data_IF_538683260550
#
_entry.id   IF_538683260550
#
_cell.length_a   1.000
_cell.length_b   1.000
_cell.length_c   1.000
_cell.angle_alpha   90.00
_cell.angle_beta   90.00
_cell.angle_gamma   90.00
#
_symmetry.space_group_name_H-M   'P 1'
#
loop_
_entity.id
_entity.type
_entity.pdbx_description
1 polymer ?
#
# COMPACT_ATOMS: atom_id res chain seq x y z
N UNK A 1 -4.59 -3.75 9.17
CA UNK A 1 -5.50 -4.67 9.00
C UNK A 1 -6.05 -4.70 10.42
N UNK A 2 -6.49 -5.53 11.34
CA UNK A 2 -7.28 -5.77 12.27
C UNK A 2 -6.19 -6.56 13.39
N UNK A 3 -5.01 -7.08 12.69
CA UNK A 3 -4.01 -8.01 13.27
C UNK A 3 -3.68 -7.52 14.52
N UNK A 4 -3.46 -7.93 15.87
CA UNK A 4 -2.80 -7.29 17.12
C UNK A 4 -1.52 -7.70 17.30
N UNK A 5 -0.21 -7.04 16.99
CA UNK A 5 1.06 -7.92 16.91
C UNK A 5 1.79 -7.62 18.53
N UNK A 6 2.68 -8.11 19.34
CA UNK A 6 3.06 -8.15 20.50
C UNK A 6 3.84 -6.59 20.51
N UNK A 7 4.82 -6.37 19.40
CA UNK A 7 5.70 -5.56 19.57
C UNK A 7 5.16 -4.73 17.74
N UNK A 8 4.03 -3.71 17.70
CA UNK A 8 4.32 -3.07 16.47
C UNK A 8 5.19 -2.15 15.99
N UNK A 9 6.43 -2.07 16.83
CA UNK A 9 6.98 -0.92 16.36
C UNK A 9 8.50 -1.46 15.96
N UNK A 10 8.89 -3.52 16.01
CA UNK A 10 9.66 -3.69 15.32
C UNK A 10 9.44 -4.27 14.16
N UNK A 11 9.85 -3.50 12.87
CA UNK A 11 9.25 -4.32 11.80
C UNK A 11 10.64 -4.74 10.97
N UNK A 12 12.02 -5.43 11.77
CA UNK A 12 13.00 -5.85 10.84
C UNK A 12 12.57 -6.79 9.83
N UNK A 13 13.38 -7.16 8.75
CA UNK A 13 13.33 -7.94 7.53
C UNK A 13 13.21 -9.16 8.55
N UNK A 14 13.87 -9.57 9.55
CA UNK A 14 13.97 -10.90 10.81
C UNK A 14 12.31 -10.95 10.95
N UNK A 15 11.96 -10.57 11.90
CA UNK A 15 10.45 -10.04 12.45
C UNK A 15 9.61 -10.10 11.37
N UNK A 16 9.38 -9.52 10.44
CA UNK A 16 8.38 -9.55 9.58
C UNK A 16 8.52 -10.82 8.66
N UNK A 17 9.25 -11.53 8.12
CA UNK A 17 9.85 -12.65 7.22
C UNK A 17 9.43 -14.34 8.25
N UNK A 18 9.64 -14.00 9.55
CA UNK A 18 9.04 -14.79 11.12
C UNK A 18 7.65 -14.44 11.05
N UNK A 19 6.93 -13.70 10.67
CA UNK A 19 5.83 -13.72 10.60
C UNK A 19 4.55 -14.39 9.60
N UNK A 20 5.59 -13.82 8.85
CA UNK A 20 5.29 -14.60 7.25
C UNK A 20 5.14 -16.23 7.48
N UNK A 21 5.88 -17.06 7.93
CA UNK A 21 6.41 -18.03 8.87
C UNK A 21 5.81 -18.96 9.31
N UNK A 22 5.13 -18.02 10.30
CA UNK A 22 4.45 -18.00 11.53
C UNK A 22 2.57 -18.27 10.74
N UNK A 23 2.36 -17.69 10.04
CA UNK A 23 1.36 -17.32 9.49
C UNK A 23 1.07 -18.53 8.68
N UNK A 24 1.74 -19.28 7.81
CA UNK A 24 1.68 -20.48 7.07
C UNK A 24 1.98 -21.60 7.97
N UNK A 25 2.28 -21.44 9.12
CA UNK A 25 2.53 -22.68 9.85
C UNK A 25 1.24 -22.64 11.07
N UNK A 26 0.60 -21.50 10.81
CA UNK A 26 -0.38 -21.27 12.10
C UNK A 26 -2.11 -22.26 10.84
N UNK A 27 -2.04 -21.59 9.61
CA UNK A 27 -2.70 -22.25 8.59
C UNK A 27 -2.46 -23.37 8.41
N UNK A 28 -1.66 -24.42 7.98
CA UNK A 28 -1.31 -25.42 7.57
C UNK A 28 -0.75 -26.36 8.30
N UNK A 29 -0.26 -25.93 9.47
CA UNK A 29 0.43 -27.11 10.36
C UNK A 29 1.79 -27.53 9.54
N UNK A 30 1.86 -29.42 9.65
CA UNK A 30 2.97 -29.68 8.73
C UNK A 30 2.42 -30.40 7.38
N UNK A 31 1.27 -29.88 7.03
CA UNK A 31 1.12 -30.00 5.57
C UNK A 31 0.85 -28.99 4.67
N UNK A 32 2.07 -28.23 4.56
CA UNK A 32 1.31 -26.57 3.73
C UNK A 32 1.51 -26.82 2.25
N UNK A 33 0.17 -26.50 1.59
CA UNK A 33 0.25 -26.86 0.18
C UNK A 33 1.67 -25.91 -0.90
N UNK A 34 1.74 -26.04 -1.89
CA UNK A 34 2.47 -25.72 -2.94
C UNK A 34 2.65 -24.29 -2.54
N UNK A 35 3.55 -23.35 -2.25
CA UNK A 35 2.84 -22.04 -2.35
C UNK A 35 4.09 -21.49 -3.03
N UNK A 36 3.93 -19.89 -3.77
CA UNK A 36 4.72 -19.14 -4.42
C UNK A 36 4.11 -17.53 -4.00
N UNK A 37 5.46 -16.96 -3.12
CA UNK A 37 5.19 -15.86 -2.45
C UNK A 37 5.81 -14.92 -3.65
N UNK A 38 4.35 -13.79 -3.56
CA UNK A 38 4.64 -12.99 -4.53
C UNK A 38 4.74 -11.58 -3.73
N UNK A 39 5.89 -10.64 -3.83
CA UNK A 39 5.57 -9.33 -2.98
C UNK A 39 6.46 -7.80 -3.89
N UNK A 40 5.46 -7.21 -3.24
CA UNK A 40 5.65 -6.06 -3.77
C UNK A 40 6.71 -4.75 -2.70
N UNK A 41 7.51 -4.28 -3.24
CA UNK A 41 8.63 -3.09 -2.73
C UNK A 41 8.83 -3.68 -1.27
N UNK A 42 8.69 -3.27 -0.30
CA UNK A 42 9.41 -3.58 0.95
C UNK A 42 8.53 -5.42 1.32
N UNK A 43 7.27 -5.58 0.54
CA UNK A 43 6.89 -6.72 0.88
C UNK A 43 7.68 -7.74 -0.14
N UNK A 44 8.20 -7.27 -1.11
CA UNK A 44 9.13 -8.24 -2.31
C UNK A 44 10.70 -8.52 -1.65
N UNK A 45 10.96 -7.41 -0.32
CA UNK A 45 12.16 -7.60 0.58
C UNK A 45 11.92 -8.51 1.63
N UNK A 46 10.59 -8.60 1.96
CA UNK A 46 10.29 -9.83 3.14
C UNK A 46 10.02 -10.92 2.53
N UNK A 47 9.70 -11.25 1.17
CA UNK A 47 9.29 -12.64 0.30
C UNK A 47 10.87 -12.82 0.20
N UNK A 48 11.95 -12.27 -0.53
CA UNK A 48 13.24 -13.33 -0.19
C UNK A 48 13.91 -13.52 0.80
N UNK A 49 13.81 -12.25 2.01
CA UNK A 49 13.64 -12.99 3.18
C UNK A 49 13.16 -14.25 3.60
N UNK A 50 12.00 -14.15 3.85
CA UNK A 50 11.46 -15.43 3.83
C UNK A 50 11.98 -16.55 3.29
N UNK A 51 11.81 -16.19 2.27
CA UNK A 51 12.29 -17.76 0.81
C UNK A 51 14.30 -17.93 2.10
N UNK A 52 15.15 -17.09 1.79
CA UNK A 52 16.19 -17.32 1.95
C UNK A 52 15.96 -18.41 3.14
N UNK A 53 15.46 -17.77 4.60
CA UNK A 53 15.11 -18.30 5.80
C UNK A 53 14.69 -19.75 5.51
N UNK A 54 14.19 -20.13 4.48
CA UNK A 54 13.69 -21.62 4.43
C UNK A 54 12.46 -21.62 5.38
N UNK A 55 11.59 -20.95 5.73
CA UNK A 55 10.47 -20.60 6.69
C UNK A 55 8.98 -20.81 6.15
N UNK A 56 9.25 -21.07 4.12
CA UNK A 56 7.80 -21.71 3.81
C UNK A 56 8.63 -22.92 3.49
N UNK A 57 8.51 -24.43 4.08
CA UNK A 57 8.87 -25.56 3.56
C UNK A 57 8.48 -26.04 2.30
N UNK A 58 7.16 -25.89 1.59
CA UNK A 58 6.51 -25.65 0.53
C UNK A 58 6.76 -24.84 -0.53
N UNK A 59 7.97 -23.87 -0.71
CA UNK A 59 7.99 -22.85 -1.97
C UNK A 59 8.55 -23.42 -2.83
N UNK A 60 7.50 -23.38 -3.69
CA UNK A 60 7.86 -23.76 -5.28
C UNK A 60 8.39 -22.35 -6.50
N UNK A 61 8.44 -21.29 -5.90
CA UNK A 61 8.14 -20.04 -6.66
C UNK A 61 7.90 -18.84 -5.80
N UNK A 62 8.89 -17.82 -6.47
CA UNK A 62 9.44 -16.75 -5.77
C UNK A 62 8.89 -15.38 -6.67
N UNK A 63 8.47 -14.22 -6.81
CA UNK A 63 8.26 -13.04 -7.37
C UNK A 63 8.45 -12.12 -6.59
N UNK A 64 9.42 -11.01 -7.28
CA UNK A 64 9.20 -9.42 -6.58
C UNK A 64 8.88 -8.39 -7.74
N UNK A 65 8.22 -7.41 -7.25
CA UNK A 65 7.55 -6.70 -7.59
C UNK A 65 7.98 -5.09 -7.45
N UNK A 66 8.38 -4.35 -8.19
CA UNK A 66 9.12 -3.10 -8.14
C UNK A 66 10.12 -2.90 -7.29
N UNK A 67 10.93 -3.78 -7.08
CA UNK A 67 11.47 -3.74 -5.73
C UNK A 67 13.33 -4.26 -6.79
N UNK A 68 14.50 -3.49 -6.39
CA UNK A 68 15.84 -3.62 -6.79
C UNK A 68 16.81 -2.97 -5.81
N UNK A 69 17.57 -3.29 -5.50
CA UNK A 69 18.68 -2.88 -4.31
C UNK A 69 19.67 -1.61 -4.70
N UNK A 70 20.20 -1.63 -5.96
CA UNK A 70 20.47 0.02 -6.20
C UNK A 70 19.77 0.66 -6.00
N UNK A 71 18.00 0.89 -7.04
CA UNK A 71 17.14 2.13 -7.07
C UNK A 71 16.86 2.09 -5.76
N UNK A 72 16.37 1.32 -5.17
CA UNK A 72 15.86 1.26 -3.25
C UNK A 72 16.64 1.81 -2.57
N UNK A 73 17.95 1.35 -2.31
CA UNK A 73 18.95 2.24 -1.85
C UNK A 73 19.14 3.94 -2.26
N UNK A 74 18.75 4.57 -3.64
CA UNK A 74 19.13 5.76 -3.83
C UNK A 74 17.87 6.37 -3.35
N UNK A 75 16.51 5.55 -3.69
CA UNK A 75 15.24 6.50 -3.72
C UNK A 75 15.04 6.46 -2.43
N UNK A 76 15.82 6.37 -1.01
CA UNK A 76 15.46 5.89 0.49
C UNK A 76 15.25 7.60 0.87
N UNK A 77 15.78 8.54 0.31
CA UNK A 77 15.69 9.76 0.72
C UNK A 77 14.96 10.41 -0.06
N UNK A 78 14.37 10.18 -1.44
CA UNK A 78 13.07 11.15 -1.98
C UNK A 78 12.08 10.20 -1.27
N UNK A 79 11.66 9.11 -0.96
CA UNK A 79 10.97 8.27 -0.06
C UNK A 79 10.34 9.39 1.52
N UNK A 80 11.53 9.65 1.97
CA UNK A 80 11.05 10.45 2.85
C UNK A 80 10.25 11.72 2.33
N UNK A 81 10.77 12.50 1.58
CA UNK A 81 9.71 13.60 1.06
C UNK A 81 8.40 13.63 0.49
N UNK A 82 8.63 12.79 -0.12
CA UNK A 82 7.48 12.07 -0.14
C UNK A 82 6.31 11.64 0.67
N UNK A 83 6.94 11.40 1.75
CA UNK A 83 5.85 10.31 2.71
C UNK A 83 5.29 11.99 3.63
N UNK A 84 6.79 13.11 3.70
CA UNK A 84 6.05 14.08 4.53
C UNK A 84 5.32 14.98 3.64
N UNK A 85 5.31 15.15 2.68
CA UNK A 85 4.20 15.75 1.61
C UNK A 85 2.84 15.48 1.42
N UNK A 86 2.61 13.71 2.06
CA UNK A 86 1.38 13.73 2.01
C UNK A 86 0.34 14.24 2.91
N UNK A 87 -0.93 14.37 2.95
CA UNK A 87 -1.72 15.36 3.79
C UNK A 87 -1.60 14.18 5.04
N UNK A 88 -2.14 14.71 6.66
CA UNK A 88 -1.69 13.86 7.48
C UNK A 88 -2.98 13.44 7.86
N UNK A 89 -3.94 14.30 7.36
CA UNK A 89 -5.76 13.65 7.70
C UNK A 89 -6.62 13.80 6.79
N UNK A 90 -7.64 12.89 6.22
CA UNK A 90 -8.35 12.89 5.40
C UNK A 90 -10.19 13.15 6.21
N UNK A 91 -10.98 13.95 5.18
CA UNK A 91 -12.10 14.61 5.67
C UNK A 91 -12.99 13.11 5.91
N UNK A 92 -12.98 12.68 4.84
CA UNK A 92 -13.65 11.20 4.59
C UNK A 92 -12.51 10.24 3.92
N UNK A 93 -13.10 8.74 3.82
CA UNK A 93 -12.74 7.49 3.15
C UNK A 93 -12.25 8.11 1.83
N UNK A 94 -13.57 8.47 1.12
CA UNK A 94 -13.68 8.94 -0.22
C UNK A 94 -12.62 9.97 -0.71
N UNK A 95 -12.45 11.33 0.28
CA UNK A 95 -11.53 11.77 -0.04
C UNK A 95 -10.01 11.66 -0.08
N UNK A 96 -9.97 10.35 0.88
CA UNK A 96 -8.64 9.89 0.43
C UNK A 96 -8.74 9.02 -0.56
N UNK A 97 -9.63 8.39 -1.23
CA UNK A 97 -9.49 7.59 -2.56
C UNK A 97 -9.11 8.61 -3.78
N UNK A 98 -10.10 10.08 -3.40
CA UNK A 98 -10.03 10.97 -4.74
C UNK A 98 -8.38 11.28 -4.70
N UNK A 99 -7.62 11.60 -3.04
CA UNK A 99 -6.60 11.86 -3.10
C UNK A 99 -5.42 11.12 -4.28
N UNK A 100 -5.29 9.87 -3.41
CA UNK A 100 -5.11 8.58 -3.82
C UNK A 100 -4.95 8.62 -5.53
N UNK A 101 -5.98 8.71 -6.16
CA UNK A 101 -6.01 8.78 -7.51
C UNK A 101 -5.16 9.98 -8.18
N UNK A 102 -5.51 11.57 -8.00
CA UNK A 102 -5.14 12.64 -8.05
C UNK A 102 -3.66 12.89 -7.86
N UNK A 103 -3.41 11.72 -7.28
CA UNK A 103 -2.02 12.39 -6.89
C UNK A 103 -0.74 11.38 -7.64
N UNK A 104 -1.56 10.35 -8.34
CA UNK A 104 -0.91 9.58 -9.03
C UNK A 104 0.04 8.44 -8.26
N UNK A 105 -1.11 7.83 -6.91
CA UNK A 105 -0.11 7.18 -6.33
C UNK A 105 -0.50 5.53 -6.56
N UNK A 106 -2.26 5.67 -7.09
CA UNK A 106 -2.81 4.51 -7.78
C UNK A 106 -3.33 5.38 -8.45
N UNK A 107 -3.06 4.31 -10.37
CA UNK A 107 -3.78 4.77 -11.33
C UNK A 107 -5.18 4.50 -11.35
N UNK A 108 -5.25 3.03 -10.76
CA UNK A 108 -6.50 2.71 -11.20
C UNK A 108 -7.43 3.09 -10.04
N UNK A 109 -8.90 3.37 -10.25
CA UNK A 109 -9.91 3.90 -9.68
C UNK A 109 -10.19 2.57 -8.89
N UNK A 110 -10.43 1.48 -9.80
CA UNK A 110 -11.30 0.43 -9.09
C UNK A 110 -10.29 -0.21 -8.23
N UNK A 111 -9.12 -0.29 -8.01
CA UNK A 111 -8.22 -0.72 -7.19
C UNK A 111 -8.22 0.12 -6.14
N UNK A 112 -8.18 1.97 -5.94
CA UNK A 112 -7.80 2.46 -4.91
C UNK A 112 -8.96 2.49 -4.18
N UNK A 113 -10.18 2.40 -4.87
CA UNK A 113 -11.36 1.99 -4.09
C UNK A 113 -11.65 0.76 -3.15
N UNK A 114 -10.89 0.36 -3.41
CA UNK A 114 -11.15 -1.53 -2.40
C UNK A 114 -10.05 -0.83 -1.59
N UNK A 115 -8.71 -0.92 -1.82
CA UNK A 115 -7.44 -0.71 -1.38
C UNK A 115 -6.80 0.62 -0.54
N UNK A 116 -7.67 1.52 -0.57
CA UNK A 116 -7.13 2.54 0.42
C UNK A 116 -7.80 2.54 1.87
N UNK A 117 -8.51 1.92 1.77
CA UNK A 117 -9.33 1.50 2.95
C UNK A 117 -8.46 0.90 3.91
N UNK A 118 -7.61 -0.17 3.63
CA UNK A 118 -6.36 -0.65 3.82
C UNK A 118 -4.97 0.48 4.72
N UNK A 119 -5.08 1.73 4.06
CA UNK A 119 -3.65 2.75 4.48
C UNK A 119 -4.28 3.42 5.05
N UNK A 120 -5.42 3.91 5.12
CA UNK A 120 -5.78 4.54 6.02
C UNK A 120 -6.87 3.86 7.40
N UNK A 121 -7.01 4.91 8.61
CA UNK A 121 -7.34 4.52 9.84
C UNK A 121 -8.43 5.84 10.37
N UNK A 122 -10.02 5.56 11.00
CA UNK A 122 -10.33 6.57 11.61
C UNK A 122 -9.40 7.14 12.86
N UNK A 123 -9.01 8.36 13.24
CA UNK A 123 -8.65 9.21 13.91
C UNK A 123 -9.34 8.81 15.49
N UNK A 124 -8.98 8.20 16.12
CA UNK A 124 -9.25 8.09 17.31
C UNK A 124 -9.55 8.96 18.47
N UNK A 125 -11.08 9.81 18.11
CA UNK A 125 -11.59 10.98 18.94
C UNK A 125 -10.83 10.75 20.63
N UNK A 126 -10.36 11.73 20.70
CA UNK A 126 -9.67 12.19 21.66
C UNK A 126 -11.30 12.18 22.24
N UNK A 127 -10.58 11.18 23.62
CA UNK A 127 -11.95 11.55 24.38
C UNK A 127 -11.43 12.52 25.15
N UNK A 128 -12.84 13.66 25.09
CA UNK A 128 -12.96 14.80 25.31
C UNK A 128 -12.38 15.37 26.86
N UNK A 129 -10.64 16.27 26.97
CA UNK A 129 -10.48 16.93 28.06
C UNK A 129 -11.09 18.56 27.54
N UNK A 130 -11.95 18.92 28.55
CA UNK A 130 -12.83 20.28 28.38
C UNK A 130 -11.77 21.21 28.57
N UNK A 131 -11.70 21.90 27.33
CA UNK A 131 -10.35 23.42 27.04
C UNK A 131 -10.26 23.77 25.89
N UNK A 132 -10.19 25.03 25.65
CA UNK A 132 -11.04 26.10 24.68
C UNK A 132 -10.71 26.00 23.45
N UNK A 133 -11.06 26.14 22.15
CA UNK A 133 -11.47 26.35 21.01
C UNK A 133 -10.74 27.11 20.56
N UNK A 134 -9.46 26.60 19.59
CA UNK A 134 -8.78 27.42 18.62
C UNK A 134 -9.67 28.05 17.54
N UNK A 135 -9.83 29.22 17.16
CA UNK A 135 -10.33 29.64 16.31
C UNK A 135 -9.59 29.59 15.04
N UNK A 136 -10.75 29.22 14.17
CA UNK A 136 -10.71 28.55 12.83
C UNK A 136 -10.71 29.92 11.77
N UNK A 137 -9.79 30.85 11.44
CA UNK A 137 -10.03 31.34 10.09
C UNK A 137 -10.49 30.63 8.71
N UNK A 138 -11.80 31.17 8.98
CA UNK A 138 -13.02 31.09 7.48
C UNK A 138 -12.28 32.16 6.91
N UNK A 139 -12.11 31.63 5.67
CA UNK A 139 -12.30 32.30 4.32
C UNK A 139 -13.21 33.43 3.84
N UNK A 140 -13.59 34.43 3.71
CA UNK A 140 -14.56 35.34 3.76
C UNK A 140 -14.62 34.97 2.26
N UNK A 141 -16.00 35.07 1.84
CA UNK A 141 -16.72 34.95 0.37
C UNK A 141 -17.65 36.24 0.83
N UNK A 142 -17.69 37.17 -0.06
CA UNK A 142 -18.86 38.52 -0.35
C UNK A 142 -19.75 37.56 -0.86
N UNK A 143 -20.80 37.90 -0.01
CA UNK A 143 -22.08 38.03 -1.01
C UNK A 143 -22.88 39.46 -0.56
N UNK A 144 -22.52 40.42 -2.18
CA UNK A 144 -23.48 41.54 -2.06
C UNK A 144 -24.75 41.78 -1.60
N UNK A 145 -25.49 42.70 -0.82
CA UNK A 145 -26.61 43.24 0.12
C UNK A 145 -27.14 44.26 -0.98
N UNK A 146 -28.15 43.76 -1.56
CA UNK A 146 -28.91 44.81 -2.30
C UNK A 146 -30.15 44.92 -1.31
N UNK A 147 -30.35 46.30 -0.94
CA UNK A 147 -31.70 46.44 0.11
C UNK A 147 -32.57 47.07 -0.99
N UNK A 148 -34.21 46.51 -0.54
CA UNK A 148 -35.11 47.29 -0.86
C UNK A 148 -36.43 47.34 0.32
N UNK A 149 -36.49 48.39 0.46
CA UNK A 149 -37.54 48.52 2.07
C UNK A 149 -39.28 48.34 1.72
N UNK A 150 -39.47 48.60 2.67
CA UNK A 150 -40.91 48.86 3.41
C UNK A 150 -42.39 48.09 2.88
N UNK A 151 -42.51 48.35 4.73
CA UNK A 151 -44.09 47.86 4.94
C UNK A 151 -45.40 46.92 4.65
N UNK A 152 -45.89 46.29 5.70
CA UNK A 152 -47.25 45.78 5.98
C UNK A 152 -47.66 44.62 6.90
N UNK A 153 -47.68 45.15 7.73
CA UNK A 153 -48.10 43.73 8.82
C UNK A 153 -49.12 42.67 8.52
N UNK A 154 -49.33 41.80 9.48
CA UNK A 154 -49.80 40.75 10.34
C UNK A 154 -49.39 39.31 10.91
N UNK A 155 -49.89 39.71 11.98
CA UNK A 155 -49.14 38.13 12.64
C UNK A 155 -50.19 36.75 12.55
N UNK A 156 -49.47 35.84 12.80
CA UNK A 156 -49.82 34.50 13.79
C UNK A 156 -48.68 33.45 13.20
N UNK A 157 -48.62 32.61 14.10
CA UNK A 157 -48.05 31.23 14.43
C UNK A 157 -46.72 30.53 14.16
N UNK A 158 -45.51 31.27 15.14
CA UNK A 158 -44.23 30.46 15.41
C UNK A 158 -44.57 28.96 15.31
N UNK A 159 -43.89 27.99 14.86
CA UNK A 159 -43.73 26.90 14.50
C UNK A 159 -42.47 26.47 14.83
N UNK A 160 -41.92 26.13 16.37
CA UNK A 160 -40.60 25.95 15.89
C UNK A 160 -40.46 24.73 15.65
N UNK A 161 -39.23 24.48 14.31
CA UNK A 161 -39.12 23.10 13.82
C UNK A 161 -37.91 22.96 14.93
N UNK A 162 -37.49 22.62 15.86
CA UNK A 162 -36.66 22.03 16.27
C UNK A 162 -35.62 21.16 15.50
N UNK A 163 -34.82 21.55 14.66
CA UNK A 163 -33.86 21.13 13.67
C UNK A 163 -32.77 20.55 14.80
N UNK A 164 -33.24 19.11 14.59
CA UNK A 164 -32.14 17.98 15.25
C UNK A 164 -30.56 17.98 14.17
N UNK A 165 -29.81 18.94 15.13
CA UNK A 165 -28.37 18.65 14.71
C UNK A 165 -27.76 18.00 15.38
N UNK A 166 -27.94 17.09 14.84
CA UNK A 166 -26.93 15.96 15.41
C UNK A 166 -25.82 16.23 14.66
N UNK A 167 -24.81 16.87 15.31
CA UNK A 167 -23.14 16.78 15.35
C UNK A 167 -22.92 15.85 15.00
N UNK A 168 -22.81 15.66 13.67
CA UNK A 168 -22.29 14.36 12.72
C UNK A 168 -20.43 14.26 13.41
N UNK A 169 -20.08 13.69 14.20
CA UNK A 169 -18.77 13.75 14.39
C UNK A 169 -17.94 13.52 13.12
N UNK A 170 -17.65 14.40 12.94
CA UNK A 170 -16.59 13.97 11.60
C UNK A 170 -15.19 13.56 12.08
N UNK A 171 -15.75 11.94 11.61
CA UNK A 171 -14.81 11.24 11.08
C UNK A 171 -13.66 11.22 10.46
N UNK A 172 -12.08 11.83 10.87
CA UNK A 172 -11.33 12.03 10.53
C UNK A 172 -10.37 10.99 9.82
N UNK A 173 -9.88 10.81 8.87
CA UNK A 173 -8.95 9.47 9.02
C UNK A 173 -7.49 10.31 8.94
N UNK A 174 -6.16 8.98 9.23
CA UNK A 174 -5.28 9.57 9.34
C UNK A 174 -4.67 8.12 8.58
N UNK A 175 -3.18 8.22 8.22
CA UNK A 175 -2.47 6.99 7.60
C UNK A 175 -2.21 5.87 8.83
N UNK A 176 -2.61 4.44 8.50
CA UNK A 176 -2.68 3.56 9.30
C UNK A 176 -1.37 3.39 10.24
N UNK A 177 -0.14 3.38 9.14
CA UNK A 177 0.91 3.36 9.76
C UNK A 177 1.86 4.90 9.65
N UNK A 178 2.58 5.71 10.13
CA UNK A 178 3.64 6.40 10.16
C UNK A 178 4.97 5.62 9.52
N UNK A 179 4.64 6.10 8.00
CA UNK A 179 6.27 4.65 7.53
C UNK A 179 7.51 5.41 7.46
N UNK A 180 7.63 6.84 8.10
CA UNK A 180 8.39 7.33 8.00
C UNK A 180 9.71 7.32 9.07
N UNK A 181 8.71 6.35 10.40
CA UNK A 181 9.52 5.75 11.82
C UNK A 181 9.93 4.48 11.25
N UNK A 182 9.67 3.97 9.76
CA UNK A 182 10.60 2.69 9.64
C UNK A 182 11.63 2.81 9.57
N UNK A 183 12.74 4.05 8.73
CA UNK A 183 13.15 4.39 8.15
C UNK A 183 14.53 3.49 9.15
N UNK A 184 14.73 3.21 10.27
CA UNK A 184 15.69 2.61 10.41
C UNK A 184 16.20 1.26 10.22
N UNK A 185 14.57 0.65 9.69
CA UNK A 185 14.54 -0.65 9.14
C UNK A 185 14.94 -0.78 7.62
N UNK A 186 15.12 0.28 6.76
CA UNK A 186 15.02 -0.14 5.27
C UNK A 186 16.18 -0.68 4.70
N UNK A 187 17.38 0.07 5.36
CA UNK A 187 18.35 -0.89 5.27
C UNK A 187 18.53 -2.03 5.04
N UNK A 188 17.83 -2.79 6.41
CA UNK A 188 17.99 -3.79 6.80
C UNK A 188 17.00 -5.16 5.59
N UNK A 189 16.01 -4.18 4.84
CA UNK A 189 15.12 -4.42 3.72
C UNK A 189 16.32 -4.70 2.62
N UNK A 190 16.68 -3.71 2.08
CA UNK A 190 17.22 -3.75 0.84
C UNK A 190 18.56 -4.04 0.73
N UNK A 191 19.68 -3.86 1.59
CA UNK A 191 21.08 -4.48 1.91
C UNK A 191 21.14 -5.51 1.36
N UNK A 192 22.05 -5.77 0.17
CA UNK A 192 22.14 -7.37 -0.58
C UNK A 192 20.94 -7.95 -0.74
N UNK A 193 19.91 -7.55 -0.89
CA UNK A 193 18.60 -7.58 -1.24
C UNK A 193 18.73 -8.97 -3.01
N UNK A 194 19.61 -7.67 -3.66
CA UNK A 194 19.90 -8.31 -5.27
C UNK A 194 20.39 -9.75 -4.87
N UNK A 195 21.39 -9.93 -4.36
CA UNK A 195 22.02 -11.13 -4.00
C UNK A 195 21.18 -12.37 -3.59
N UNK A 196 20.70 -12.36 -2.11
CA UNK A 196 19.89 -12.99 -1.75
C UNK A 196 18.45 -13.31 -2.58
N UNK A 197 17.98 -12.83 -3.16
CA UNK A 197 17.19 -13.01 -4.32
C UNK A 197 17.88 -14.03 -5.66
N UNK A 198 19.28 -13.87 -5.93
CA UNK A 198 19.55 -14.64 -6.99
C UNK A 198 19.93 -15.91 -6.29
N UNK A 199 20.03 -16.11 -4.95
CA UNK A 199 20.65 -17.27 -4.26
C UNK A 199 19.70 -18.48 -3.76
N UNK A 200 18.29 -17.62 -3.63
CA UNK A 200 17.02 -18.72 -3.72
C UNK A 200 17.27 -19.94 -5.03
N UNK A 201 17.18 -20.83 -4.68
CA UNK A 201 17.36 -22.26 -4.88
C UNK A 201 15.75 -22.62 -5.63
N UNK A 202 14.85 -21.23 -6.08
CA UNK A 202 13.52 -21.95 -6.80
C UNK A 202 13.59 -20.95 -8.10
N UNK A 203 12.46 -21.07 -8.85
CA UNK A 203 12.23 -20.36 -9.98
C UNK A 203 11.48 -19.08 -9.88
N UNK A 204 12.13 -18.02 -10.24
CA UNK A 204 12.13 -16.61 -9.95
C UNK A 204 11.86 -15.36 -11.08
N UNK A 205 10.71 -14.69 -10.55
CA UNK A 205 10.05 -13.69 -11.50
C UNK A 205 9.98 -12.56 -10.83
N UNK A 206 10.62 -11.26 -11.55
CA UNK A 206 11.09 -10.24 -11.14
C UNK A 206 9.84 -9.22 -12.39
N UNK A 207 9.06 -8.27 -11.85
CA UNK A 207 8.18 -7.62 -12.77
C UNK A 207 8.27 -5.99 -12.32
N UNK A 208 9.11 -5.69 -13.19
CA UNK A 208 9.51 -3.89 -12.87
C UNK A 208 8.35 -2.98 -13.89
N UNK A 209 8.16 -2.01 -13.66
CA UNK A 209 8.00 -0.60 -14.25
C UNK A 209 8.30 -0.19 -15.19
N UNK A 210 10.00 -0.36 -15.12
CA UNK A 210 10.82 -0.20 -16.02
C UNK A 210 11.94 -0.80 -16.21
N UNK A 211 12.63 -0.89 -16.86
CA UNK A 211 13.93 -1.21 -17.46
C UNK A 211 15.10 -0.52 -17.07
N UNK A 212 15.05 0.73 -16.85
CA UNK A 212 15.96 1.44 -15.81
C UNK A 212 16.11 1.15 -14.60
N UNK A 213 15.61 -0.37 -13.62
CA UNK A 213 15.77 0.00 -12.61
C UNK A 213 16.54 -1.47 -12.10
N UNK A 214 16.78 -1.98 -13.46
CA UNK A 214 17.76 -3.10 -12.51
C UNK A 214 19.34 -2.66 -12.24
N UNK A 215 20.12 -3.26 -11.08
CA UNK A 215 21.14 -2.68 -10.73
C UNK A 215 22.43 -4.02 -11.29
N UNK A 216 23.12 -3.61 -10.99
CA UNK A 216 24.42 -4.35 -11.29
C UNK A 216 24.47 -5.79 -11.33
N UNK A 217 23.76 -6.72 -10.09
CA UNK A 217 24.50 -7.61 -10.04
C UNK A 217 22.75 -8.60 -10.42
N UNK A 218 21.56 -8.05 -10.59
CA UNK A 218 20.42 -8.35 -11.43
C UNK A 218 20.70 -8.14 -12.41
N UNK A 219 21.34 -7.11 -13.53
CA UNK A 219 21.49 -7.42 -14.47
C UNK A 219 22.44 -8.63 -14.72
N UNK A 220 23.59 -9.04 -14.45
CA UNK A 220 24.12 -10.23 -14.57
C UNK A 220 23.58 -11.05 -14.46
N UNK A 221 22.80 -12.08 -13.26
CA UNK A 221 21.38 -12.29 -13.02
C UNK A 221 20.86 -12.49 -13.97
N UNK A 222 20.17 -11.90 -14.88
CA UNK A 222 19.11 -11.75 -15.75
C UNK A 222 20.17 -12.15 -17.11
N UNK A 223 21.53 -11.41 -17.61
CA UNK A 223 21.74 -12.04 -18.65
C UNK A 223 22.36 -13.63 -18.15
N UNK A 224 22.72 -14.30 -17.49
CA UNK A 224 23.09 -15.79 -17.19
C UNK A 224 22.10 -16.31 -16.85
N UNK A 225 20.34 -16.08 -17.23
CA UNK A 225 18.91 -16.53 -16.83
C UNK A 225 18.61 -17.32 -15.71
N UNK A 226 19.59 -16.28 -14.53
CA UNK A 226 18.99 -16.85 -13.12
C UNK A 226 17.51 -16.58 -13.03
N UNK A 227 16.93 -15.82 -13.58
CA UNK A 227 15.34 -15.44 -12.82
C UNK A 227 15.05 -15.21 -14.90
N UNK A 228 13.40 -15.18 -14.34
CA UNK A 228 12.65 -14.75 -15.56
C UNK A 228 12.33 -13.14 -15.61
N UNK A 229 12.11 -12.43 -15.98
CA UNK A 229 11.98 -10.58 -16.18
C UNK A 229 10.82 -10.29 -17.00
N UNK A 230 9.66 -9.41 -16.72
CA UNK A 230 8.70 -8.82 -17.02
C UNK A 230 8.77 -7.79 -17.07
N UNK A 231 8.83 -6.74 -18.17
CA UNK A 231 8.59 -5.15 -17.78
C UNK A 231 7.12 -5.03 -18.41
N UNK A 232 6.20 -3.81 -17.35
CA UNK A 232 4.99 -3.75 -17.40
C UNK A 232 4.79 -2.44 -17.45
N UNK A 233 5.33 -1.72 -18.52
CA UNK A 233 5.25 -0.22 -18.84
C UNK A 233 4.08 0.75 -18.63
N UNK A 234 4.27 1.63 -17.87
CA UNK A 234 3.17 2.49 -18.20
C UNK A 234 2.40 2.61 -16.68
N UNK A 235 3.16 1.78 -15.16
CA UNK A 235 2.55 1.71 -14.28
C UNK A 235 3.20 2.57 -13.47
N UNK A 236 2.36 3.38 -12.22
CA UNK A 236 3.03 4.47 -10.82
C UNK A 236 3.96 3.00 -10.19
N UNK A 237 4.09 3.08 -8.71
CA UNK A 237 5.08 2.31 -7.69
C UNK A 237 4.12 1.19 -7.72
N UNK A 238 3.15 1.04 -7.42
CA UNK A 238 2.17 -0.05 -7.28
C UNK A 238 1.36 -0.76 -8.64
N UNK A 239 2.19 -1.60 -9.44
CA UNK A 239 2.24 -2.02 -10.67
C UNK A 239 1.07 -2.86 -10.46
N UNK A 240 0.73 -3.92 -9.71
CA UNK A 240 -0.78 -4.61 -9.42
C UNK A 240 -1.72 -4.18 -9.01
N UNK A 241 -1.88 -2.84 -8.45
CA UNK A 241 -3.05 -2.07 -8.69
C UNK A 241 -3.34 -0.81 -10.02
N UNK A 242 -2.04 -0.63 -10.07
CA UNK A 242 -2.45 -0.26 -11.72
C UNK A 242 -2.37 -1.05 -13.18
N UNK A 243 -2.01 -1.98 -13.18
CA UNK A 243 -2.22 -3.09 -13.99
C UNK A 243 -2.49 -4.39 -13.54
N UNK A 244 -3.60 -4.51 -12.50
CA UNK A 244 -3.62 -5.73 -12.04
C UNK A 244 -3.96 -7.21 -13.46
N UNK A 245 -4.41 -7.22 -14.24
CA UNK A 245 -4.18 -7.82 -15.46
C UNK A 245 -3.00 -8.52 -15.82
N UNK A 246 -2.50 -7.17 -16.16
CA UNK A 246 -0.95 -7.65 -16.64
C UNK A 246 0.09 -8.53 -15.94
N UNK A 247 0.00 -8.07 -14.39
CA UNK A 247 0.37 -8.74 -13.51
C UNK A 247 -0.13 -10.12 -13.21
N UNK A 248 -1.32 -10.64 -13.74
CA UNK A 248 -1.86 -11.84 -13.49
C UNK A 248 -1.33 -12.34 -14.41
N UNK A 249 -1.19 -12.12 -15.74
CA UNK A 249 -1.16 -12.62 -16.78
C UNK A 249 0.38 -12.96 -17.22
N UNK A 250 1.23 -12.24 -16.17
CA UNK A 250 2.57 -12.39 -16.11
C UNK A 250 3.03 -13.65 -15.14
N UNK A 251 2.12 -13.79 -13.90
CA UNK A 251 1.88 -14.89 -13.18
C UNK A 251 1.15 -16.20 -13.84
N UNK A 252 0.32 -15.78 -14.29
CA UNK A 252 0.27 -17.53 -14.85
C UNK A 252 0.49 -17.72 -15.81
N UNK A 253 1.57 -16.97 -16.66
CA UNK A 253 2.14 -17.72 -17.75
C UNK A 253 3.56 -18.15 -16.87
N UNK A 254 4.22 -17.66 -15.90
CA UNK A 254 4.95 -18.03 -15.27
C UNK A 254 5.08 -19.45 -14.29
N UNK A 255 3.87 -19.33 -13.76
CA UNK A 255 3.01 -20.85 -12.93
C UNK A 255 3.08 -21.89 -14.11
N UNK A 256 2.32 -21.88 -15.38
CA UNK A 256 2.00 -22.89 -16.25
C UNK A 256 3.28 -23.20 -16.49
N UNK A 257 3.97 -22.34 -17.15
CA UNK A 257 5.83 -22.88 -17.68
C UNK A 257 6.68 -23.34 -16.84
N UNK A 258 6.05 -23.32 -15.42
CA UNK A 258 7.00 -24.14 -14.47
C UNK A 258 6.47 -25.40 -13.90
N UNK A 259 4.63 -25.17 -14.52
CA UNK A 259 3.66 -26.87 -14.28
C UNK A 259 3.65 -26.89 -13.01
N UNK A 260 3.32 -25.24 -12.38
CA UNK A 260 2.64 -25.60 -10.83
C UNK A 260 1.75 -24.91 -10.84
N UNK A 261 0.49 -24.70 -12.25
CA UNK A 261 -0.49 -24.78 -12.23
C UNK A 261 -1.12 -25.00 -13.44
N UNK A 262 -2.73 -25.37 -13.77
CA UNK A 262 -3.03 -25.56 -14.94
C UNK A 262 -3.92 -24.43 -15.35
N UNK A 263 -3.83 -24.51 -16.85
CA UNK A 263 -4.79 -22.83 -17.19
C UNK A 263 -6.46 -23.25 -17.16
N UNK A 264 -6.70 -22.31 -16.90
CA UNK A 264 -8.45 -22.49 -17.11
C UNK A 264 -8.96 -21.99 -18.49
N UNK A 265 -9.66 -22.54 -19.18
CA UNK A 265 -10.28 -22.23 -20.34
C UNK A 265 -9.25 -22.46 -21.44
N UNK A 266 -9.33 -21.31 -22.31
CA UNK A 266 -8.43 -21.06 -23.74
C UNK A 266 -7.02 -20.43 -23.35
N UNK A 267 -6.70 -19.72 -22.42
CA UNK A 267 -5.50 -19.61 -21.78
C UNK A 267 -4.17 -20.22 -22.30
N UNK A 268 -3.78 -19.46 -23.32
CA UNK A 268 -2.55 -19.79 -24.56
C UNK A 268 -1.64 -19.57 -23.51
#
# INVERSE_FOLDING_TARGET
>A
GETKVRNPEDLSAETMSKDVGNVVEALYGDLPPPIMLIGHSMGGAIAVHTAVANLVPSLLGLCMIDVVEGTAMDALNSMQNFLRSRPKTFKSLENAIEWSVKSGQIRNLESARVSMVGQVKQCEGAASPEGPKAIVEGIIEEEEEEEEDEEGGGSVNKRKKEDDTETKKEHLYTWRIELAKTEKYWDGWFRGLSNLFLSCPTPKLLLLAGVDRLDKDLTIGQMQGKFQMQVLPQCGHAVHEDAPDKVAEAVATFLIRHRFTEPIGGFQ
#
